data_IF_873552776346
#
_entry.id   IF_873552776346
#
_cell.length_a   1.000
_cell.length_b   1.000
_cell.length_c   1.000
_cell.angle_alpha   90.00
_cell.angle_beta   90.00
_cell.angle_gamma   90.00
#
_symmetry.space_group_name_H-M   'P 1'
#
loop_
_entity.id
_entity.type
_entity.pdbx_description
1 polymer ?
#
# COMPACT_ATOMS: atom_id res chain seq x y z
N UNK A 1 41.41 -11.36 35.41
CA UNK A 1 40.83 -12.72 35.49
C UNK A 1 39.59 -12.10 35.23
N UNK A 2 39.31 -12.14 33.53
CA UNK A 2 37.66 -11.56 33.20
C UNK A 2 37.07 -12.86 32.86
N UNK A 3 36.00 -12.83 33.47
CA UNK A 3 34.86 -14.05 33.42
C UNK A 3 33.82 -13.66 32.41
N UNK A 4 34.57 -14.33 31.58
CA UNK A 4 33.39 -14.40 30.22
C UNK A 4 31.98 -15.10 30.80
N UNK A 5 30.81 -14.40 30.73
CA UNK A 5 29.79 -15.08 30.74
C UNK A 5 29.28 -15.65 29.48
N UNK A 6 29.22 -16.78 29.65
CA UNK A 6 28.82 -17.41 28.19
C UNK A 6 27.24 -18.08 28.69
N UNK A 7 25.85 -17.24 28.49
CA UNK A 7 24.33 -17.66 28.45
C UNK A 7 23.91 -17.15 27.78
N UNK A 8 24.12 -16.26 27.10
CA UNK A 8 23.12 -15.67 25.50
C UNK A 8 23.26 -16.77 24.81
N UNK A 9 22.12 -17.80 24.58
CA UNK A 9 21.97 -18.45 23.41
C UNK A 9 22.21 -17.62 22.06
N UNK A 10 22.54 -18.64 20.95
CA UNK A 10 22.39 -17.71 19.45
C UNK A 10 21.12 -17.36 19.36
N UNK A 11 20.09 -17.96 20.33
CA UNK A 11 18.95 -17.89 19.64
C UNK A 11 17.90 -16.01 20.14
N UNK A 12 18.67 -16.35 21.28
CA UNK A 12 18.30 -15.05 22.07
C UNK A 12 19.12 -13.29 21.46
N UNK A 13 20.32 -14.11 21.12
CA UNK A 13 20.84 -12.38 20.42
C UNK A 13 20.24 -12.24 19.04
N UNK A 14 19.78 -13.43 18.37
CA UNK A 14 19.40 -13.54 17.23
C UNK A 14 17.60 -12.69 17.46
N UNK A 15 17.33 -13.30 18.52
CA UNK A 15 15.91 -12.85 18.97
C UNK A 15 15.85 -11.17 19.08
N UNK A 16 16.92 -10.89 20.01
CA UNK A 16 17.03 -9.02 20.68
C UNK A 16 17.53 -8.13 18.93
N UNK A 17 18.15 -8.85 18.21
CA UNK A 17 18.66 -8.51 17.05
C UNK A 17 17.19 -8.27 16.30
N UNK A 18 16.33 -9.86 16.09
CA UNK A 18 14.70 -9.18 15.25
C UNK A 18 14.38 -8.46 16.21
N UNK A 19 13.99 -8.19 17.55
CA UNK A 19 12.87 -7.08 18.09
C UNK A 19 13.72 -6.15 17.93
N UNK A 20 15.11 -5.59 17.72
CA UNK A 20 15.79 -4.71 17.71
C UNK A 20 14.75 -3.78 15.83
N UNK A 21 14.65 -4.67 15.17
CA UNK A 21 14.73 -4.76 14.25
C UNK A 21 12.70 -4.21 13.93
N UNK A 22 12.32 -5.45 14.69
CA UNK A 22 10.84 -5.00 14.91
C UNK A 22 10.30 -4.39 15.86
N UNK A 23 11.05 -3.74 16.69
CA UNK A 23 11.02 -2.73 17.60
C UNK A 23 11.24 -1.17 16.52
N UNK A 24 11.30 -1.57 15.63
CA UNK A 24 11.65 -0.35 14.73
C UNK A 24 12.33 0.85 15.31
N UNK A 25 13.53 1.31 15.14
CA UNK A 25 14.21 2.03 15.99
C UNK A 25 13.02 3.18 14.95
N UNK A 26 13.00 4.17 16.61
CA UNK A 26 12.53 5.26 16.06
C UNK A 26 12.76 6.14 14.64
N UNK A 27 12.58 5.81 13.56
CA UNK A 27 12.73 6.71 12.08
C UNK A 27 11.41 7.76 12.17
N UNK A 28 12.09 8.56 12.68
CA UNK A 28 11.26 9.62 13.06
C UNK A 28 11.13 10.26 11.35
N UNK A 29 9.79 10.61 11.54
CA UNK A 29 9.11 11.34 10.01
C UNK A 29 9.95 12.02 9.52
N UNK A 30 10.48 11.67 8.46
CA UNK A 30 11.01 12.83 7.17
C UNK A 30 10.71 13.58 7.24
N UNK A 31 10.99 15.26 7.08
CA UNK A 31 10.33 16.17 6.35
C UNK A 31 11.18 16.69 5.46
N UNK A 32 10.79 17.22 4.11
CA UNK A 32 11.45 17.61 3.40
C UNK A 32 10.50 18.19 2.47
N UNK A 33 10.78 19.62 1.76
CA UNK A 33 9.86 20.67 0.59
C UNK A 33 8.42 20.48 0.94
N UNK A 34 8.29 20.79 2.39
CA UNK A 34 7.17 20.68 3.22
C UNK A 34 6.37 19.68 3.01
N UNK A 35 6.39 18.45 2.98
CA UNK A 35 5.86 17.15 3.10
C UNK A 35 6.45 16.40 4.09
N UNK A 36 6.00 15.28 5.10
CA UNK A 36 6.14 14.48 5.20
C UNK A 36 6.22 12.80 5.12
N UNK A 37 6.98 11.87 5.25
CA UNK A 37 7.29 10.94 4.81
C UNK A 37 7.05 9.77 6.00
N UNK A 38 5.96 8.88 5.83
CA UNK A 38 5.53 8.11 7.24
C UNK A 38 5.30 6.42 7.07
N UNK A 39 5.60 5.59 8.12
CA UNK A 39 5.59 4.40 7.94
C UNK A 39 3.99 4.70 8.24
N UNK A 40 3.00 3.21 8.25
CA UNK A 40 1.83 2.91 8.67
C UNK A 40 1.35 3.46 9.93
N UNK A 41 2.62 2.61 10.71
CA UNK A 41 2.61 3.06 12.09
C UNK A 41 2.33 4.62 12.69
N UNK A 42 3.41 5.26 12.20
CA UNK A 42 3.86 7.00 12.28
C UNK A 42 2.74 7.59 11.73
N UNK A 43 1.71 7.11 10.73
CA UNK A 43 0.88 8.06 10.03
C UNK A 43 -0.15 7.45 10.43
N UNK A 44 -0.73 6.32 11.80
CA UNK A 44 -1.76 6.08 12.62
C UNK A 44 -0.99 7.22 13.96
N UNK A 45 -0.30 7.34 14.37
CA UNK A 45 0.25 8.74 15.31
C UNK A 45 0.03 10.00 14.96
N UNK A 46 -0.08 9.94 14.12
CA UNK A 46 0.42 11.09 12.59
C UNK A 46 -0.95 11.74 13.01
N UNK A 47 -1.84 11.10 12.42
CA UNK A 47 -3.10 11.54 12.25
C UNK A 47 -3.99 12.09 13.26
N UNK A 48 -3.84 10.47 14.46
CA UNK A 48 -4.77 11.31 16.02
C UNK A 48 -4.36 12.52 16.35
N UNK A 49 -3.27 13.44 15.82
CA UNK A 49 -2.87 14.73 16.35
C UNK A 49 -3.27 15.78 15.52
N UNK A 50 -3.68 14.91 14.22
CA UNK A 50 -4.46 16.37 13.59
C UNK A 50 -5.94 17.03 14.17
N UNK A 51 -5.98 18.13 13.53
CA UNK A 51 -7.22 18.72 13.72
C UNK A 51 -8.64 18.11 13.04
N UNK A 52 -9.92 18.32 14.09
CA UNK A 52 -11.30 17.70 14.18
C UNK A 52 -11.49 18.50 12.43
N UNK A 53 -10.93 17.99 11.63
CA UNK A 53 -12.06 18.76 10.11
C UNK A 53 -13.02 17.46 9.84
N UNK A 54 -14.07 18.15 9.15
CA UNK A 54 -15.69 18.00 8.80
C UNK A 54 -15.28 16.92 7.66
N UNK A 55 -14.83 15.97 7.57
CA UNK A 55 -14.81 15.17 6.40
C UNK A 55 -16.28 13.97 5.87
N UNK A 56 -16.57 14.12 4.84
CA UNK A 56 -17.33 12.81 4.93
C UNK A 56 -17.43 11.82 3.81
N UNK A 57 -15.97 11.56 2.95
CA UNK A 57 -16.17 10.61 2.77
C UNK A 57 -14.41 10.51 1.74
N UNK A 58 -13.49 9.61 0.98
CA UNK A 58 -12.44 9.48 0.36
C UNK A 58 -12.43 8.95 -0.63
N UNK A 59 -11.96 10.01 -1.44
CA UNK A 59 -11.12 9.35 -2.48
C UNK A 59 -10.35 8.11 -3.22
N UNK A 60 -10.48 7.31 -4.07
CA UNK A 60 -9.52 5.93 -4.66
C UNK A 60 -8.96 6.70 -5.79
N UNK A 61 -7.66 6.96 -5.84
CA UNK A 61 -6.87 7.40 -6.99
C UNK A 61 -5.79 6.39 -7.38
N UNK A 62 -5.24 6.36 -8.57
CA UNK A 62 -4.13 6.15 -8.83
C UNK A 62 -3.22 7.07 -9.75
N UNK A 63 -1.87 6.99 -9.60
CA UNK A 63 -0.73 8.10 -10.65
C UNK A 63 -1.11 8.16 -12.18
N UNK A 64 -1.29 6.24 -12.41
CA UNK A 64 -1.32 5.73 -13.56
C UNK A 64 -0.18 6.28 -14.28
N UNK A 65 0.49 7.31 -14.37
CA UNK A 65 1.88 8.33 -14.70
C UNK A 65 2.03 8.83 -14.06
N UNK A 66 3.38 8.96 -13.12
CA UNK A 66 4.01 7.82 -12.90
C UNK A 66 3.81 6.59 -12.25
N UNK A 67 4.49 5.37 -12.92
CA UNK A 67 4.16 4.15 -12.35
C UNK A 67 5.17 3.77 -11.93
N UNK A 68 5.79 2.42 -11.31
CA UNK A 68 6.35 1.53 -10.79
C UNK A 68 7.81 1.72 -11.68
N UNK A 69 7.99 1.69 -12.73
CA UNK A 69 8.95 1.65 -13.69
C UNK A 69 9.59 3.54 -13.73
N UNK A 70 8.92 4.05 -13.33
CA UNK A 70 9.42 5.66 -12.54
C UNK A 70 9.64 5.11 -11.27
N UNK A 71 9.80 4.57 -10.57
CA UNK A 71 9.72 4.85 -8.98
C UNK A 71 11.39 4.00 -8.89
N UNK A 72 11.20 2.16 -9.11
CA UNK A 72 12.12 1.40 -9.41
C UNK A 72 13.12 1.58 -10.27
N UNK A 73 14.24 1.32 -9.83
CA UNK A 73 15.76 1.68 -11.11
C UNK A 73 16.10 0.48 -11.13
N UNK A 74 16.89 0.25 -12.19
CA UNK A 74 17.29 -0.98 -12.63
C UNK A 74 18.53 -1.74 -11.77
N UNK A 75 18.87 -1.05 -10.53
CA UNK A 75 20.17 -1.33 -9.91
C UNK A 75 19.45 -2.02 -8.94
N UNK A 76 17.80 -1.93 -8.65
CA UNK A 76 17.27 -2.54 -7.44
C UNK A 76 16.80 -1.49 -6.13
N UNK A 77 17.25 -0.39 -6.46
CA UNK A 77 16.94 0.81 -5.26
C UNK A 77 15.64 1.65 -5.43
N UNK A 78 15.09 2.64 -5.21
CA UNK A 78 14.11 3.58 -5.64
C UNK A 78 14.53 4.90 -5.71
N UNK A 79 13.37 6.03 -6.73
CA UNK A 79 13.39 6.89 -5.79
C UNK A 79 13.23 7.57 -4.59
N UNK A 80 13.52 8.44 -4.29
CA UNK A 80 12.92 9.12 -2.58
C UNK A 80 11.92 9.75 -3.26
N UNK A 81 11.12 9.30 -2.18
CA UNK A 81 9.55 9.33 -2.19
C UNK A 81 9.07 11.38 -1.93
N UNK A 82 9.80 11.94 -1.21
CA UNK A 82 9.54 13.27 -0.64
C UNK A 82 10.26 14.21 -2.11
N UNK A 83 11.16 13.64 -2.83
CA UNK A 83 11.18 14.21 -4.33
C UNK A 83 10.44 14.17 -5.18
N UNK A 84 9.70 12.94 -5.04
CA UNK A 84 8.68 12.22 -5.98
C UNK A 84 7.19 13.09 -6.11
N UNK A 85 7.57 13.10 -4.49
CA UNK A 85 5.90 14.20 -4.09
C UNK A 85 6.24 15.63 -4.53
N UNK A 86 7.27 15.96 -4.91
CA UNK A 86 7.91 17.63 -4.94
C UNK A 86 7.58 17.59 -6.20
N UNK A 87 7.88 16.55 -7.23
CA UNK A 87 7.95 16.63 -8.60
C UNK A 87 6.90 16.56 -9.14
N UNK A 88 5.34 15.68 -8.58
CA UNK A 88 4.44 15.62 -9.01
C UNK A 88 3.48 16.96 -8.36
N UNK A 89 3.83 17.71 -7.24
CA UNK A 89 3.40 18.70 -6.78
C UNK A 89 4.12 20.46 -7.91
N UNK A 90 5.18 20.34 -8.06
CA UNK A 90 5.64 20.53 -9.58
C UNK A 90 4.39 20.72 -10.92
N UNK A 91 4.47 19.44 -11.62
CA UNK A 91 3.73 19.45 -12.30
C UNK A 91 2.20 19.94 -11.93
N UNK A 92 1.50 19.90 -10.56
CA UNK A 92 0.47 20.18 -10.54
C UNK A 92 0.20 21.63 -10.91
N UNK A 93 1.32 22.35 -10.16
CA UNK A 93 1.47 23.91 -9.74
C UNK A 93 1.99 24.37 -11.02
N UNK A 94 2.97 24.26 -12.11
CA UNK A 94 3.17 24.77 -12.76
C UNK A 94 3.09 24.18 -14.50
N UNK A 95 2.73 23.29 -14.47
CA UNK A 95 2.28 22.64 -15.49
C UNK A 95 0.46 22.56 -15.66
N UNK A 96 -0.30 22.21 -14.68
CA UNK A 96 -1.94 22.30 -14.65
C UNK A 96 -2.24 23.48 -13.78
N UNK A 97 -1.46 24.43 -13.56
CA UNK A 97 -1.65 26.41 -13.19
C UNK A 97 -2.71 26.12 -11.57
N UNK A 98 -2.75 24.38 -10.95
CA UNK A 98 -3.37 24.20 -9.63
C UNK A 98 -2.70 25.23 -8.68
N UNK A 99 -3.76 25.57 -7.56
CA UNK A 99 -2.68 26.20 -6.20
C UNK A 99 -1.78 25.24 -5.33
N UNK A 100 -2.28 23.91 -5.56
CA UNK A 100 -1.14 23.05 -4.44
C UNK A 100 -1.36 21.75 -5.36
N UNK A 101 -0.61 20.65 -4.71
CA UNK A 101 -0.82 19.13 -5.09
C UNK A 101 -2.02 18.89 -5.14
N UNK A 102 -2.66 18.34 -5.90
CA UNK A 102 -4.03 17.29 -6.07
C UNK A 102 -4.19 16.50 -4.43
N UNK A 103 -3.30 15.82 -3.86
CA UNK A 103 -4.13 14.73 -3.07
C UNK A 103 -4.04 15.77 -1.42
N UNK A 104 -4.16 14.87 -0.52
CA UNK A 104 -3.68 14.83 0.60
C UNK A 104 -2.84 13.97 1.22
N UNK A 105 -2.63 12.56 0.33
CA UNK A 105 -1.76 11.91 0.92
C UNK A 105 -1.26 11.26 -0.48
N UNK A 106 0.12 10.81 -0.85
CA UNK A 106 0.49 9.29 -1.71
C UNK A 106 0.75 8.52 -0.68
N UNK A 107 0.54 7.31 -1.38
CA UNK A 107 1.14 6.09 -0.73
C UNK A 107 1.67 5.65 -2.03
N UNK A 108 3.10 5.34 -1.73
CA UNK A 108 4.61 4.45 -2.57
C UNK A 108 4.27 3.12 -2.54
N UNK A 109 4.91 2.72 -3.78
CA UNK A 109 5.18 1.51 -4.03
C UNK A 109 5.60 0.55 -2.75
N UNK A 110 6.75 0.72 -2.13
CA UNK A 110 7.40 0.32 -0.93
C UNK A 110 6.63 0.34 0.79
N UNK A 111 5.61 1.01 0.27
CA UNK A 111 4.50 1.19 1.58
C UNK A 111 4.70 2.77 2.50
N UNK A 112 5.41 3.68 1.73
CA UNK A 112 6.08 4.99 2.39
C UNK A 112 4.45 5.60 2.27
N UNK A 113 3.98 6.30 3.65
CA UNK A 113 3.39 7.38 3.22
C UNK A 113 3.69 8.80 3.37
N UNK A 114 2.98 9.57 2.04
CA UNK A 114 3.92 11.36 2.22
C UNK A 114 2.26 11.70 2.26
N UNK A 115 2.54 12.65 3.16
CA UNK A 115 2.11 13.82 3.11
C UNK A 115 1.55 14.85 1.87
N UNK A 116 0.50 15.54 1.43
CA UNK A 116 0.38 16.08 0.34
C UNK A 116 -0.11 17.51 1.01
N UNK A 117 -1.39 18.10 -0.30
CA UNK A 117 -1.97 19.06 0.33
C UNK A 117 -3.01 19.11 2.09
N UNK A 118 -2.29 20.40 3.37
CA UNK A 118 -3.02 20.44 4.00
C UNK A 118 -4.65 19.78 4.87
N UNK A 119 -4.57 19.10 5.65
CA UNK A 119 -6.03 18.57 6.06
C UNK A 119 -6.55 19.82 6.43
N UNK A 120 -6.44 20.73 6.57
CA UNK A 120 -7.26 22.06 6.58
C UNK A 120 -7.79 22.44 5.05
N UNK A 121 -7.54 21.77 3.99
CA UNK A 121 -8.05 22.44 2.49
C UNK A 121 -9.42 21.00 2.56
N UNK A 122 -10.42 21.55 2.74
CA UNK A 122 -11.17 20.01 2.61
C UNK A 122 -11.90 20.01 1.15
N UNK A 123 -11.48 20.43 0.36
CA UNK A 123 -11.97 20.38 -1.27
C UNK A 123 -10.70 20.21 -2.13
N UNK A 124 -10.14 19.21 -2.05
CA UNK A 124 -8.56 18.31 -3.21
C UNK A 124 -9.37 19.19 -4.05
N UNK A 125 -8.06 18.65 -5.31
CA UNK A 125 -9.02 18.62 -6.76
C UNK A 125 -8.34 17.09 -6.79
N UNK A 126 -9.68 16.14 -7.19
CA UNK A 126 -9.66 14.66 -6.93
C UNK A 126 -10.58 14.64 -8.32
N UNK A 127 -12.01 14.18 -7.63
CA UNK A 127 -12.55 13.65 -8.28
C UNK A 127 -13.98 14.99 -8.46
N UNK A 128 -14.12 15.64 -9.78
CA UNK A 128 -14.65 16.71 -10.41
C UNK A 128 -16.46 16.64 -9.79
N UNK A 129 -17.23 17.00 -9.07
CA UNK A 129 -18.41 16.97 -8.63
C UNK A 129 -18.61 16.30 -7.58
N UNK A 130 -17.46 15.64 -6.98
CA UNK A 130 -17.15 15.12 -5.35
C UNK A 130 -15.69 15.28 -4.85
N UNK A 131 -15.75 16.60 -4.79
CA UNK A 131 -14.14 17.22 -3.74
C UNK A 131 -14.29 17.51 -2.30
N UNK A 132 -15.99 18.20 -2.60
CA UNK A 132 -16.31 18.98 -1.05
C UNK A 132 -15.97 18.34 0.09
N UNK A 133 -15.49 18.30 0.89
CA UNK A 133 -15.50 17.46 2.23
C UNK A 133 -14.70 16.20 1.89
N UNK A 134 -13.90 15.80 1.39
CA UNK A 134 -13.54 14.64 1.01
C UNK A 134 -11.98 14.71 0.74
N UNK A 135 -11.35 13.66 1.26
CA UNK A 135 -9.72 13.03 1.55
C UNK A 135 -9.24 12.57 0.00
N UNK A 136 -9.10 13.51 -0.65
CA UNK A 136 -7.80 13.10 -1.89
C UNK A 136 -7.09 11.92 -1.33
N UNK A 137 -6.51 10.16 -2.02
CA UNK A 137 -5.52 9.77 -1.87
C UNK A 137 -5.17 9.15 -3.15
N UNK A 138 -3.73 9.61 -3.39
CA UNK A 138 -3.07 9.11 -4.66
C UNK A 138 -2.06 7.58 -4.08
N UNK A 139 -2.23 6.75 -4.43
CA UNK A 139 -1.78 5.28 -4.73
C UNK A 139 -0.74 5.13 -6.13
N UNK A 140 0.27 5.68 -5.83
CA UNK A 140 1.47 5.45 -6.86
C UNK A 140 1.85 4.34 -7.34
N UNK A 141 1.43 4.38 -8.88
CA UNK A 141 1.61 2.95 -10.16
C UNK A 141 0.00 3.37 -11.01
N UNK A 142 0.29 1.90 -11.70
CA UNK A 142 -0.98 2.13 -12.76
C UNK A 142 -1.24 0.41 -12.55
N UNK A 143 -2.06 0.47 -12.23
CA UNK A 143 -3.13 -0.67 -11.59
C UNK A 143 -4.18 -1.17 -12.78
N UNK A 144 -3.74 -0.36 -13.80
CA UNK A 144 -4.82 -1.19 -14.90
C UNK A 144 -4.08 -3.23 -15.06
N UNK A 145 -5.38 -3.30 -16.10
CA UNK A 145 -5.11 -4.71 -16.28
C UNK A 145 -3.74 -5.05 -17.11
N UNK A 146 -2.82 -5.56 -16.81
CA UNK A 146 -1.51 -6.23 -17.14
C UNK A 146 -0.78 -4.97 -16.97
N UNK A 147 -0.64 -4.38 -16.01
CA UNK A 147 0.20 -2.77 -15.96
C UNK A 147 0.88 -3.61 -14.42
N UNK A 148 1.49 -2.44 -13.55
CA UNK A 148 1.86 -2.96 -12.21
C UNK A 148 0.53 -3.69 -11.57
N UNK A 149 1.17 -4.73 -10.92
CA UNK A 149 0.82 -4.73 -9.63
C UNK A 149 1.17 -4.77 -8.03
N UNK A 150 0.09 -4.42 -7.27
CA UNK A 150 0.50 -3.03 -6.24
C UNK A 150 0.79 -4.22 -5.08
N UNK A 151 2.16 -4.09 -4.66
CA UNK A 151 3.22 -4.80 -3.18
C UNK A 151 2.33 -5.03 -2.23
N UNK A 152 2.88 -6.04 -1.54
CA UNK A 152 2.04 -5.96 -0.48
C UNK A 152 1.84 -5.18 0.58
N UNK A 153 3.66 -4.35 0.70
CA UNK A 153 3.93 -3.24 1.61
C UNK A 153 3.17 -1.98 1.16
N UNK A 154 2.62 -1.74 -0.03
CA UNK A 154 1.61 -1.13 -0.45
C UNK A 154 0.01 -1.32 -0.20
N UNK A 155 -0.70 -2.27 -0.05
CA UNK A 155 -1.27 -2.64 0.05
C UNK A 155 -1.80 -2.41 1.50
N UNK A 156 -0.87 -2.99 2.54
CA UNK A 156 -0.91 -2.75 3.78
C UNK A 156 -1.03 -1.30 4.14
N UNK A 157 -0.36 -0.27 3.55
CA UNK A 157 -0.26 0.67 3.74
C UNK A 157 -1.47 1.89 2.79
N UNK A 158 -2.18 1.22 2.22
CA UNK A 158 -3.13 1.31 1.49
C UNK A 158 -4.43 1.38 2.73
N UNK A 159 -4.82 0.09 2.93
CA UNK A 159 -5.67 -0.33 4.17
C UNK A 159 -5.66 0.35 5.79
N UNK A 160 -4.41 0.11 5.83
CA UNK A 160 -4.07 1.45 6.98
C UNK A 160 -4.48 2.76 7.27
N UNK A 161 -3.98 3.30 6.27
CA UNK A 161 -4.51 4.85 5.96
C UNK A 161 -5.82 5.39 5.52
N UNK A 162 -6.64 4.38 4.69
CA UNK A 162 -7.73 4.40 4.35
C UNK A 162 -8.98 4.40 6.31
N UNK A 163 -8.52 2.70 6.86
CA UNK A 163 -8.62 2.65 8.47
C UNK A 163 -8.56 3.86 9.03
N UNK A 164 -7.54 4.40 9.18
CA UNK A 164 -7.10 5.13 10.21
C UNK A 164 -8.02 6.75 10.11
N UNK A 165 -8.11 7.11 8.53
CA UNK A 165 -8.85 8.24 8.34
C UNK A 165 -10.54 7.69 8.57
N UNK A 166 -10.85 6.85 8.59
CA UNK A 166 -12.27 6.44 8.84
C UNK A 166 -12.47 6.32 10.26
N UNK A 167 -11.66 6.21 11.08
CA UNK A 167 -11.90 6.34 12.20
C UNK A 167 -11.54 7.93 12.69
N UNK A 168 -10.46 8.43 12.83
CA UNK A 168 -10.26 9.87 12.60
C UNK A 168 -11.46 11.28 12.30
N UNK A 169 -12.19 10.79 11.32
CA UNK A 169 -13.17 11.49 10.79
C UNK A 169 -14.82 11.10 11.20
N UNK A 170 -14.76 9.74 11.65
CA UNK A 170 -15.99 9.04 12.12
C UNK A 170 -16.36 8.66 10.54
N UNK A 171 -15.92 8.50 9.63
CA UNK A 171 -16.63 8.17 7.88
C UNK A 171 -17.17 6.48 8.11
N UNK A 172 -18.32 5.94 8.53
CA UNK A 172 -18.53 4.26 8.30
C UNK A 172 -17.99 4.08 6.37
N UNK A 173 -17.20 2.82 6.24
CA UNK A 173 -17.08 2.54 5.24
C UNK A 173 -17.78 2.06 4.47
N UNK A 174 -17.77 2.43 3.48
CA UNK A 174 -19.28 2.37 2.25
C UNK A 174 -18.82 2.41 1.13
N UNK A 175 -19.45 1.44 -0.10
CA UNK A 175 -19.10 2.55 -1.24
C UNK A 175 -19.68 3.84 -1.76
N UNK A 176 -20.82 4.54 -0.46
CA UNK A 176 -21.15 6.00 -0.57
C UNK A 176 -20.17 6.71 -0.41
N UNK A 177 -19.19 6.07 0.73
CA UNK A 177 -18.20 6.96 1.61
C UNK A 177 -16.86 7.07 0.90
N UNK A 178 -16.96 5.81 0.18
CA UNK A 178 -15.33 5.71 -0.29
C UNK A 178 -15.61 4.97 -1.66
N UNK A 179 -15.04 6.27 -2.84
CA UNK A 179 -15.24 6.13 -4.21
C UNK A 179 -14.20 6.16 -5.31
N UNK A 180 -14.19 5.44 -5.96
CA UNK A 180 -13.31 5.52 -7.07
C UNK A 180 -13.76 6.49 -7.99
N UNK A 181 -12.53 7.27 -8.95
CA UNK A 181 -12.41 8.00 -9.82
C UNK A 181 -13.49 7.63 -10.90
N UNK A 182 -13.28 6.09 -11.49
CA UNK A 182 -14.27 5.60 -12.81
C UNK A 182 -15.57 5.87 -12.68
N UNK A 183 -16.04 5.65 -11.19
CA UNK A 183 -17.53 5.82 -11.25
C UNK A 183 -18.28 7.45 -11.39
N UNK A 184 -17.33 8.54 -12.05
CA UNK A 184 -17.64 9.86 -12.38
C UNK A 184 -17.58 10.08 -13.91
N UNK A 185 -18.10 10.51 -14.89
CA UNK A 185 -17.77 11.04 -15.87
C UNK A 185 -16.91 12.25 -16.00
N UNK A 186 -16.27 12.92 -17.02
CA UNK A 186 -15.28 13.77 -16.94
C UNK A 186 -16.46 15.23 -16.65
N UNK A 187 -17.25 15.73 -16.52
CA UNK A 187 -18.07 16.07 -16.50
C UNK A 187 -19.00 16.46 -14.42
N UNK A 188 -18.19 15.43 -13.35
CA UNK A 188 -18.58 15.11 -12.76
C UNK A 188 -19.52 14.69 -12.14
N UNK A 189 -20.58 14.03 -13.42
CA UNK A 189 -21.43 13.14 -13.02
C UNK A 189 -21.21 11.71 -12.45
N UNK A 190 -21.99 11.29 -11.24
CA UNK A 190 -22.05 9.74 -10.45
C UNK A 190 -22.89 9.15 -11.84
N UNK A 191 -21.79 8.01 -12.12
CA UNK A 191 -22.72 7.05 -13.08
C UNK A 191 -23.13 6.04 -11.67
N UNK A 192 -22.77 5.95 -10.76
CA UNK A 192 -22.79 4.59 -9.69
C UNK A 192 -21.49 3.41 -9.62
N UNK A 193 -21.49 3.12 -10.80
CA UNK A 193 -19.71 2.44 -11.41
C UNK A 193 -19.27 2.47 -12.35
N UNK A 194 -17.81 1.66 -12.12
CA UNK A 194 -17.12 2.01 -13.84
C UNK A 194 -17.79 1.75 -15.10
N UNK A 195 -18.04 2.22 -16.18
CA UNK A 195 -18.39 2.33 -17.14
C UNK A 195 -17.61 2.32 -17.89
N UNK A 196 -16.66 1.72 -19.41
CA UNK A 196 -15.95 1.91 -20.28
C UNK A 196 -15.93 3.30 -20.77
N UNK A 197 -17.25 3.51 -21.25
CA UNK A 197 -17.77 3.91 -22.43
C UNK A 197 -17.95 5.59 -21.85
N UNK A 198 -18.68 5.81 -20.52
CA UNK A 198 -18.95 6.69 -19.98
C UNK A 198 -17.77 7.38 -18.58
N UNK A 199 -17.22 6.68 -18.35
CA UNK A 199 -15.85 7.17 -17.17
C UNK A 199 -14.48 8.35 -17.72
N UNK A 200 -14.58 8.96 -16.54
CA UNK A 200 -13.31 9.53 -16.98
C UNK A 200 -12.25 9.28 -17.46
N UNK A 201 -11.84 8.53 -16.53
CA UNK A 201 -10.78 7.30 -16.20
C UNK A 201 -10.54 5.98 -15.77
N UNK A 202 -10.10 5.07 -15.73
CA UNK A 202 -10.01 4.02 -15.10
C UNK A 202 -9.82 3.93 -13.66
N UNK A 203 -9.03 4.63 -13.05
CA UNK A 203 -8.90 4.93 -11.94
C UNK A 203 -9.68 4.54 -10.99
N UNK A 204 -9.06 4.03 -9.83
CA UNK A 204 -7.72 3.55 -9.83
C UNK A 204 -7.01 2.59 -10.15
N UNK A 205 -7.61 1.67 -11.43
CA UNK A 205 -7.63 1.02 -11.97
C UNK A 205 -8.49 -0.50 -12.52
N UNK A 206 -8.25 -0.65 -13.40
CA UNK A 206 -9.43 -1.90 -13.93
C UNK A 206 -8.75 -3.44 -12.95
N UNK A 207 -7.23 -3.49 -12.74
CA UNK A 207 -7.14 -4.25 -11.49
C UNK A 207 -6.42 -3.77 -10.17
N UNK A 208 -7.07 -2.71 -9.94
CA UNK A 208 -6.99 -2.36 -8.28
C UNK A 208 -6.93 -3.33 -7.01
N UNK A 209 -5.34 -3.22 -6.62
CA UNK A 209 -5.69 -4.40 -5.53
C UNK A 209 -5.79 -5.74 -5.81
N UNK A 210 -5.46 -6.15 -7.27
CA UNK A 210 -5.89 -7.53 -7.87
C UNK A 210 -7.46 -7.97 -7.99
N UNK A 211 -8.67 -7.00 -7.56
CA UNK A 211 -9.70 -7.16 -8.12
C UNK A 211 -10.95 -6.31 -8.76
N UNK A 212 -9.92 -4.86 -9.06
CA UNK A 212 -10.19 -4.07 -10.08
C UNK A 212 -11.40 -2.50 -9.35
N UNK A 213 -12.12 -2.28 -10.18
CA UNK A 213 -12.44 -0.85 -9.57
C UNK A 213 -14.14 -0.40 -9.59
N UNK A 214 -14.60 -1.88 -9.93
CA UNK A 214 -15.61 -1.96 -10.13
C UNK A 214 -16.79 -1.53 -8.56
N UNK A 215 -17.93 -1.18 -8.64
CA UNK A 215 -18.59 -1.03 -7.40
C UNK A 215 -19.08 -2.04 -6.33
N UNK A 216 -19.33 -3.43 -7.01
CA UNK A 216 -19.30 -4.44 -6.35
C UNK A 216 -17.74 -5.17 -5.89
N UNK A 217 -16.67 -4.82 -6.61
CA UNK A 217 -15.72 -5.44 -6.48
C UNK A 217 -14.82 -4.89 -5.07
N UNK A 218 -15.14 -3.43 -4.97
CA UNK A 218 -14.72 -2.78 -3.78
C UNK A 218 -15.47 -2.79 -2.75
N UNK A 219 -16.85 -2.90 -3.02
CA UNK A 219 -18.11 -3.46 -1.71
C UNK A 219 -17.70 -4.98 -1.23
N UNK A 220 -17.35 -5.53 -2.16
CA UNK A 220 -16.98 -7.37 -1.67
C UNK A 220 -15.56 -7.48 -0.81
N UNK A 221 -14.80 -6.72 -1.71
CA UNK A 221 -13.23 -7.12 -1.34
C UNK A 221 -12.69 -5.96 -0.20
N UNK A 222 -12.67 -4.47 -0.60
CA UNK A 222 -11.90 -3.41 -0.27
C UNK A 222 -12.48 -2.93 1.05
N UNK A 223 -13.99 -2.53 1.17
CA UNK A 223 -14.41 -1.85 2.29
C UNK A 223 -14.32 -2.78 3.51
N UNK A 224 -14.13 -4.36 3.27
CA UNK A 224 -14.37 -5.71 4.64
C UNK A 224 -12.66 -4.97 5.21
N UNK A 225 -11.78 -4.65 4.46
CA UNK A 225 -10.47 -5.05 4.82
C UNK A 225 -10.44 -3.64 6.06
N UNK A 226 -11.01 -2.59 5.18
CA UNK A 226 -10.70 -1.38 5.98
C UNK A 226 -11.82 -1.36 7.27
N UNK A 227 -12.67 -2.10 7.21
CA UNK A 227 -13.64 -2.59 8.05
C UNK A 227 -12.47 -3.49 9.42
N UNK A 228 -12.33 -4.48 9.48
CA UNK A 228 -11.38 -5.44 9.91
C UNK A 228 -10.40 -4.93 10.27
N UNK A 229 -9.27 -3.88 9.53
CA UNK A 229 -8.39 -2.65 10.56
C UNK A 229 -9.12 -1.87 11.49
N UNK A 230 -10.09 -1.14 10.98
CA UNK A 230 -10.54 -0.75 12.33
C UNK A 230 -11.39 -1.31 13.48
N UNK A 231 -11.78 -2.26 13.87
CA UNK A 231 -11.74 -3.31 14.42
C UNK A 231 -10.57 -4.03 15.01
N UNK A 232 -9.70 -3.67 14.93
CA UNK A 232 -8.20 -4.08 15.47
C UNK A 232 -7.91 -5.41 14.79
N UNK A 233 -8.54 -5.63 13.43
CA UNK A 233 -7.86 -6.56 13.06
C UNK A 233 -6.36 -6.39 12.25
N UNK A 234 -5.77 -7.06 11.95
CA UNK A 234 -4.31 -6.62 11.78
C UNK A 234 -3.70 -6.21 10.40
N UNK A 235 -3.18 -5.31 9.61
CA UNK A 235 -3.56 -5.56 8.00
C UNK A 235 -2.56 -6.69 7.53
N UNK A 236 -2.00 -7.72 8.62
CA UNK A 236 -1.32 -8.65 8.29
C UNK A 236 -2.44 -9.92 8.77
N UNK A 237 -3.70 -9.41 8.41
CA UNK A 237 -4.48 -10.86 8.02
C UNK A 237 -4.36 -11.46 6.47
N UNK A 238 -3.52 -11.77 6.12
CA UNK A 238 -1.99 -12.61 5.50
C UNK A 238 -1.33 -12.79 6.83
N UNK A 239 -1.22 -13.62 7.38
CA UNK A 239 -0.71 -14.39 8.43
C UNK A 239 -0.40 -15.42 7.89
N UNK A 240 1.22 -15.15 6.65
CA UNK A 240 1.76 -15.79 6.39
C UNK A 240 2.57 -16.19 7.48
N UNK A 241 2.44 -17.35 8.18
CA UNK A 241 2.68 -17.96 9.13
C UNK A 241 3.53 -18.90 8.56
N UNK A 242 4.95 -19.33 9.34
CA UNK A 242 5.60 -20.74 9.10
C UNK A 242 5.11 -22.17 8.79
N UNK A 243 4.87 -22.93 7.96
CA UNK A 243 4.40 -23.65 7.57
C UNK A 243 4.55 -24.44 6.46
N UNK A 244 3.39 -25.23 5.90
CA UNK A 244 3.66 -26.10 4.64
C UNK A 244 2.36 -25.25 3.41
N UNK A 245 2.85 -24.38 2.53
CA UNK A 245 2.43 -24.40 1.77
C UNK A 245 2.46 -25.30 0.55
N UNK A 246 1.24 -24.88 -0.39
CA UNK A 246 1.10 -25.53 -1.82
C UNK A 246 1.00 -24.39 -2.78
N UNK A 247 1.95 -24.75 -4.11
CA UNK A 247 1.82 -23.63 -4.97
C UNK A 247 0.47 -23.42 -5.89
N UNK A 248 -0.34 -22.68 -5.82
CA UNK A 248 -1.21 -22.28 -6.43
C UNK A 248 -1.59 -21.73 -8.09
N UNK A 249 0.15 -21.12 -8.50
CA UNK A 249 0.37 -20.50 -10.07
C UNK A 249 1.03 -21.75 -10.08
N UNK A 250 0.53 -22.00 -11.67
CA UNK A 250 1.12 -22.83 -12.47
C UNK A 250 2.69 -22.93 -12.51
N UNK A 251 3.52 -21.85 -12.36
CA UNK A 251 4.50 -21.79 -12.65
C UNK A 251 5.06 -20.24 -11.01
N UNK A 252 6.08 -20.34 -10.10
CA UNK A 252 6.10 -19.77 -8.92
C UNK A 252 7.73 -19.57 -9.25
N UNK A 253 7.76 -18.00 -9.03
CA UNK A 253 9.80 -18.01 -9.13
C UNK A 253 9.86 -18.15 -7.74
N UNK A 254 11.22 -18.51 -7.83
CA UNK A 254 11.97 -18.67 -6.59
C UNK A 254 13.14 -17.90 -6.26
N UNK A 255 13.33 -16.83 -5.53
CA UNK A 255 14.22 -15.54 -5.52
C UNK A 255 15.45 -15.58 -4.19
N UNK A 256 16.23 -15.17 -4.59
CA UNK A 256 17.37 -14.45 -3.50
C UNK A 256 16.90 -14.07 -2.30
N UNK A 257 15.74 -13.31 -2.48
CA UNK A 257 15.25 -12.52 -1.14
C UNK A 257 13.77 -12.09 -1.38
N UNK A 258 13.05 -11.78 -0.30
CA UNK A 258 11.56 -11.62 -0.11
C UNK A 258 11.37 -10.18 -1.26
N UNK A 259 11.02 -10.22 -2.76
CA UNK A 259 10.71 -9.60 -3.43
C UNK A 259 10.71 -9.78 -4.67
N UNK A 260 10.05 -9.11 -5.69
CA UNK A 260 10.55 -9.35 -7.47
C UNK A 260 11.45 -8.85 -7.90
N UNK A 261 12.42 -7.85 -7.15
CA UNK A 261 13.85 -6.99 -7.54
C UNK A 261 14.75 -8.19 -6.97
N UNK A 262 14.64 -9.03 -6.39
CA UNK A 262 15.41 -10.03 -5.73
C UNK A 262 15.87 -10.93 -7.25
N UNK A 263 16.80 -11.78 -7.97
CA UNK A 263 17.15 -12.15 -8.78
C UNK A 263 16.82 -14.10 -8.39
N UNK A 264 16.00 -14.77 -9.45
CA UNK A 264 15.54 -15.52 -9.44
C UNK A 264 16.77 -16.28 -9.91
N UNK A 265 16.24 -17.82 -8.84
CA UNK A 265 17.00 -18.29 -8.12
C UNK A 265 16.59 -19.79 -8.70
N UNK A 266 15.44 -20.49 -9.70
CA UNK A 266 14.60 -21.18 -9.64
C UNK A 266 13.06 -21.11 -9.76
N UNK A 267 12.28 -22.13 -9.95
CA UNK A 267 11.31 -21.95 -10.17
C UNK A 267 10.62 -23.21 -9.57
N UNK A 268 9.27 -23.33 -9.13
CA UNK A 268 8.52 -24.09 -9.03
C UNK A 268 7.34 -24.24 -9.39
N UNK A 269 6.13 -25.65 -9.23
CA UNK A 269 5.36 -25.81 -10.00
C UNK A 269 3.79 -25.91 -9.54
N UNK A 270 2.89 -25.58 -10.08
CA UNK A 270 1.41 -25.66 -9.24
C UNK A 270 1.21 -27.50 -8.87
N UNK A 271 1.07 -27.18 -7.38
CA UNK A 271 0.53 -28.76 -6.76
C UNK A 271 1.72 -28.86 -6.06
N UNK A 272 3.02 -28.51 -6.26
CA UNK A 272 4.14 -28.96 -5.51
C UNK A 272 4.06 -28.04 -3.85
N UNK A 273 3.73 -28.42 -2.91
CA UNK A 273 4.23 -28.30 -1.52
C UNK A 273 5.27 -28.03 -0.79
N UNK A 274 5.85 -26.77 -0.13
CA UNK A 274 7.08 -26.77 0.48
C UNK A 274 6.65 -25.72 1.93
N UNK A 275 7.80 -26.71 3.19
CA UNK A 275 7.77 -25.84 4.10
C UNK A 275 8.39 -24.54 4.31
N UNK A 276 7.61 -23.69 4.57
CA UNK A 276 8.43 -21.82 5.01
C UNK A 276 9.07 -21.66 6.31
N UNK A 277 9.73 -21.39 6.53
CA UNK A 277 10.31 -21.42 7.90
C UNK A 277 10.80 -19.99 7.96
N UNK A 278 10.65 -19.03 7.07
CA UNK A 278 10.87 -17.53 7.51
C UNK A 278 9.39 -17.27 6.62
N UNK A 279 9.17 -16.36 7.27
CA UNK A 279 8.10 -15.33 6.09
C UNK A 279 8.41 -14.11 6.66
N UNK A 280 8.94 -13.02 5.30
CA UNK A 280 8.97 -11.93 5.24
C UNK A 280 7.84 -11.14 3.77
N UNK A 281 7.44 -9.83 4.31
CA UNK A 281 7.00 -9.36 3.27
C UNK A 281 6.15 -9.68 2.27
N UNK A 282 5.31 -10.53 2.51
CA UNK A 282 4.49 -11.77 1.95
C UNK A 282 5.03 -12.78 1.50
N UNK A 283 6.61 -12.75 1.72
CA UNK A 283 7.33 -13.79 0.84
C UNK A 283 7.49 -14.87 1.93
N UNK A 284 7.76 -16.23 1.15
CA UNK A 284 8.37 -17.21 2.49
C UNK A 284 9.60 -18.21 1.79
N UNK A 285 10.05 -17.87 2.86
CA UNK A 285 11.99 -18.71 2.85
C UNK A 285 11.21 -20.43 2.98
N UNK A 286 11.92 -21.08 1.60
CA UNK A 286 11.99 -22.19 1.45
C UNK A 286 13.03 -23.26 2.63
N UNK A 287 12.75 -23.92 2.82
CA UNK A 287 13.15 -24.83 3.99
C UNK A 287 14.30 -25.42 3.28
N UNK A 288 14.01 -25.63 1.93
CA UNK A 288 15.35 -26.15 1.38
C UNK A 288 16.60 -25.21 1.26
N UNK A 289 16.47 -24.24 1.71
CA UNK A 289 17.35 -22.96 1.56
C UNK A 289 17.59 -22.31 0.19
N UNK A 290 16.65 -22.87 -1.18
CA UNK A 290 16.72 -22.71 -2.56
C UNK A 290 16.78 -20.82 -2.44
N UNK A 291 15.61 -20.27 -1.59
CA UNK A 291 14.97 -19.17 -1.57
C UNK A 291 13.61 -18.85 -1.05
N UNK A 292 13.26 -17.75 -1.64
CA UNK A 292 11.73 -17.17 -1.36
C UNK A 292 10.82 -17.37 -2.35
N UNK A 293 9.42 -17.53 -1.85
CA UNK A 293 8.29 -17.63 -3.04
C UNK A 293 7.28 -16.70 -1.79
N UNK A 294 6.60 -15.99 -3.30
CA UNK A 294 5.36 -15.20 -3.22
C UNK A 294 4.41 -16.01 -2.53
N UNK A 295 4.06 -15.78 -1.27
CA UNK A 295 2.70 -16.68 -0.79
C UNK A 295 1.37 -16.31 -1.27
N UNK A 296 1.16 -15.18 -1.71
CA UNK A 296 0.59 -15.11 -2.50
C UNK A 296 -0.24 -15.94 -3.88
N UNK A 297 0.61 -16.67 -4.32
CA UNK A 297 0.42 -17.86 -5.12
C UNK A 297 0.62 -18.93 -4.76
N UNK A 298 0.20 -19.21 -3.58
CA UNK A 298 0.17 -20.12 -2.73
C UNK A 298 -1.04 -20.61 -1.78
N UNK A 299 -1.36 -22.02 -1.31
CA UNK A 299 -2.34 -22.03 -0.09
C UNK A 299 -1.87 -22.66 1.31
N UNK A 300 -1.87 -22.20 2.19
CA UNK A 300 -1.71 -22.88 3.58
C UNK A 300 -2.10 -24.21 3.64
N UNK A 301 -1.23 -24.99 3.61
CA UNK A 301 -1.87 -26.92 4.09
C UNK A 301 -2.22 -26.76 4.91
N UNK A 302 -0.72 -26.46 6.25
CA UNK A 302 -0.69 -27.37 7.53
C UNK A 302 0.38 -26.02 8.19
#
# INVERSE_FOLDING_TARGET
>A
MYICDQNTSIDDAYQQALDKIFQGGNEMSTTKYGFTKMTANEFKSWINKQGNYKYTGIQIHHTWLPDYSCFYKTNGTHEDELTRQNNMKAVHTKTNGWADIAQHFTIFPNGAIVTGRPLSTTTPVGIKGWNANKICIEIYGNFDKGKDVMTAEQKNAVIAVYGELCKKFKITPSTSTIRCHAWFTAGGTYLGDYNSSKSAKTCPGTNFMGFGNSKAAIEKNFIPLIKDYMNGGSTTKQTSSVGVYKVTAETLNVRKGPGTSYAKVGTVKKGEAFTITKVSSGWGYLKSGLGWICLAYTSKVK
#
